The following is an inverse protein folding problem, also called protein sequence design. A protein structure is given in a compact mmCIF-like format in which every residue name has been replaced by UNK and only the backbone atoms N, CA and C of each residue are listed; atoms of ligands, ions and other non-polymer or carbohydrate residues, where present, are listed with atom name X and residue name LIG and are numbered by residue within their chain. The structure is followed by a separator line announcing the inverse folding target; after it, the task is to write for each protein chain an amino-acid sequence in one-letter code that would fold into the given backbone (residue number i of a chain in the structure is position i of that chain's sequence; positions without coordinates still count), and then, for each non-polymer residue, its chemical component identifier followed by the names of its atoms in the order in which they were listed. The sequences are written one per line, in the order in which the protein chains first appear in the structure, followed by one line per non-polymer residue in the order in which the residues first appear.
data_IF_698950973707
#
_entry.id   IF_698950973707
#
_cell.length_a   1.000
_cell.length_b   1.000
_cell.length_c   1.000
_cell.angle_alpha   90.00
_cell.angle_beta   90.00
_cell.angle_gamma   90.00
#
_symmetry.space_group_name_H-M   'P 1'
#
loop_
_entity.id
_entity.type
_entity.pdbx_description
1 polymer ?
#
# COMPACT_ATOMS: atom_id res chain seq x y z
N UNK A 1 -12.64 24.54 11.68
CA UNK A 1 -11.65 24.11 10.93
C UNK A 1 -12.54 22.21 11.17
N UNK A 2 -13.22 22.10 10.13
CA UNK A 2 -13.73 20.55 10.48
C UNK A 2 -12.65 19.93 10.12
N UNK A 3 -12.99 18.82 11.04
CA UNK A 3 -11.74 17.45 10.74
C UNK A 3 -12.72 16.72 9.49
N UNK A 4 -11.46 16.76 9.19
CA UNK A 4 -12.01 15.64 7.40
C UNK A 4 -12.04 14.48 7.37
N UNK A 5 -11.99 13.30 9.34
CA UNK A 5 -12.20 12.10 8.97
C UNK A 5 -12.68 12.32 10.33
N UNK A 6 -14.52 12.45 10.30
CA UNK A 6 -15.51 12.03 11.12
C UNK A 6 -15.97 10.70 11.27
N UNK A 7 -15.66 9.96 12.70
CA UNK A 7 -15.86 9.02 12.77
C UNK A 7 -15.56 8.04 13.86
N UNK A 8 -16.00 7.17 14.71
CA UNK A 8 -15.57 6.74 16.37
C UNK A 8 -14.87 5.69 16.04
N UNK A 9 -13.96 5.05 14.68
CA UNK A 9 -13.26 4.09 15.05
C UNK A 9 -12.53 4.52 13.86
N UNK A 10 -12.11 5.73 13.37
CA UNK A 10 -11.08 5.64 11.99
C UNK A 10 -9.87 5.80 12.92
N UNK A 11 -9.04 4.57 12.54
CA UNK A 11 -7.38 4.27 13.18
C UNK A 11 -6.85 4.75 11.95
N UNK A 12 -6.77 6.46 12.22
CA UNK A 12 -6.48 7.16 11.29
C UNK A 12 -4.36 6.98 11.01
N UNK A 13 -3.73 6.55 11.01
CA UNK A 13 -3.12 5.91 11.04
C UNK A 13 -1.89 5.15 9.98
N UNK A 14 -2.19 5.23 8.36
CA UNK A 14 -1.52 4.81 7.45
C UNK A 14 -1.10 6.10 6.28
N UNK A 15 0.02 6.64 6.86
CA UNK A 15 0.69 7.40 5.68
C UNK A 15 1.61 6.50 4.78
N UNK A 16 0.97 6.26 3.81
CA UNK A 16 2.04 5.69 2.78
C UNK A 16 2.74 6.39 2.03
N UNK A 17 3.76 6.79 2.10
CA UNK A 17 4.78 7.82 1.48
C UNK A 17 5.70 6.84 0.71
N UNK A 18 5.77 7.82 -0.52
CA UNK A 18 6.58 7.20 -1.93
C UNK A 18 7.08 7.78 -2.33
N UNK A 19 7.83 7.52 -3.73
CA UNK A 19 8.73 8.44 -4.62
C UNK A 19 8.15 7.48 -6.34
N UNK A 20 7.67 7.14 -6.41
CA UNK A 20 7.30 6.24 -7.49
C UNK A 20 5.83 6.16 -8.34
N UNK A 21 6.19 5.86 -9.66
CA UNK A 21 4.80 6.02 -10.19
C UNK A 21 4.09 5.09 -9.96
N UNK A 22 3.25 4.65 -9.06
CA UNK A 22 2.54 3.51 -8.18
C UNK A 22 3.49 3.00 -7.22
N UNK A 23 3.57 1.54 -7.52
CA UNK A 23 4.32 1.07 -6.53
C UNK A 23 5.68 0.73 -7.00
N UNK A 24 5.62 -0.20 -8.24
CA UNK A 24 6.81 -0.40 -9.14
C UNK A 24 7.10 0.47 -10.26
N UNK A 25 6.65 1.38 -10.60
CA UNK A 25 6.67 2.07 -11.54
C UNK A 25 8.25 2.90 -11.32
N UNK A 26 8.74 4.10 -12.25
CA UNK A 26 9.80 5.04 -12.58
C UNK A 26 9.82 5.56 -11.37
N UNK A 27 11.19 6.10 -11.02
CA UNK A 27 10.87 7.69 -9.90
C UNK A 27 10.50 8.54 -10.27
N UNK A 28 9.25 9.19 -9.25
CA UNK A 28 8.67 10.62 -9.80
C UNK A 28 9.51 11.97 -9.05
N UNK A 29 9.56 12.54 -9.17
CA UNK A 29 10.69 13.93 -9.27
C UNK A 29 10.28 14.50 -7.75
N UNK A 30 9.66 13.96 -6.73
CA UNK A 30 8.88 14.59 -5.82
C UNK A 30 8.23 13.52 -4.94
N UNK A 31 7.94 13.48 -3.86
CA UNK A 31 8.05 12.15 -2.81
C UNK A 31 6.45 12.61 -2.46
N UNK A 32 4.88 11.39 -2.62
CA UNK A 32 3.42 11.51 -2.39
C UNK A 32 3.50 10.64 -1.07
N UNK A 33 2.40 11.13 -0.09
CA UNK A 33 2.05 10.72 1.03
C UNK A 33 0.31 10.21 1.20
N UNK A 34 0.06 9.46 1.29
CA UNK A 34 -1.48 8.84 1.13
C UNK A 34 -2.22 8.81 3.03
N UNK A 35 -3.05 9.74 2.95
CA UNK A 35 -3.22 9.38 4.09
C UNK A 35 -4.98 8.56 4.10
N UNK A 36 -5.01 7.63 4.85
CA UNK A 36 -6.42 6.93 4.97
C UNK A 36 -6.87 6.05 6.27
N UNK A 37 -7.84 5.67 6.98
CA UNK A 37 -8.41 4.78 7.52
C UNK A 37 -7.71 3.27 7.68
N UNK A 38 -6.48 2.81 7.75
CA UNK A 38 -5.96 1.12 8.11
C UNK A 38 -7.08 -0.03 8.49
N UNK A 39 -8.30 0.61 8.99
CA UNK A 39 -9.13 -0.10 9.47
C UNK A 39 -10.60 -0.37 8.45
N UNK A 40 -10.36 0.33 7.45
CA UNK A 40 -11.45 0.45 6.52
C UNK A 40 -12.32 -0.43 5.97
N UNK A 41 -11.64 -1.83 5.97
CA UNK A 41 -12.12 -2.87 5.36
C UNK A 41 -12.72 -3.95 6.62
N UNK A 42 -13.10 -3.36 8.03
CA UNK A 42 -13.09 -3.85 9.14
C UNK A 42 -14.65 -2.98 9.72
N UNK A 43 -14.67 -1.64 9.55
CA UNK A 43 -14.68 -0.77 10.18
C UNK A 43 -16.30 -0.47 9.73
N UNK A 44 -16.68 -0.76 8.31
CA UNK A 44 -17.61 -0.63 7.59
C UNK A 44 -17.93 0.76 7.43
N UNK A 45 -16.72 1.31 6.90
CA UNK A 45 -16.37 2.65 6.01
C UNK A 45 -17.19 2.04 4.83
N UNK A 46 -17.49 3.40 4.28
CA UNK A 46 -18.34 3.77 3.42
C UNK A 46 -17.75 3.46 1.13
N UNK A 47 -17.58 3.12 0.44
CA UNK A 47 -16.96 3.02 -0.12
C UNK A 47 -16.66 4.47 -1.15
N UNK A 48 -15.41 4.65 -1.19
CA UNK A 48 -14.39 5.74 -1.46
C UNK A 48 -15.17 5.57 -3.32
N UNK A 49 -16.35 6.62 -3.45
CA UNK A 49 -16.91 6.27 -5.05
C UNK A 49 -15.82 7.42 -5.87
N UNK A 50 -14.83 7.99 -5.59
CA UNK A 50 -14.31 8.96 -6.51
C UNK A 50 -13.29 7.60 -7.10
N UNK A 51 -12.43 7.10 -5.55
CA UNK A 51 -10.96 6.20 -6.23
C UNK A 51 -11.99 5.00 -6.90
N UNK A 52 -12.96 4.78 -6.79
CA UNK A 52 -13.71 4.03 -7.28
C UNK A 52 -14.17 4.21 -8.94
N UNK A 53 -13.95 5.38 -9.09
CA UNK A 53 -14.55 6.01 -10.33
C UNK A 53 -13.48 6.36 -11.22
N UNK A 54 -11.94 6.82 -10.87
CA UNK A 54 -10.68 7.20 -11.45
C UNK A 54 -9.90 5.77 -11.81
N UNK A 55 -10.29 4.68 -10.92
CA UNK A 55 -10.04 3.25 -11.27
C UNK A 55 -10.52 2.47 -12.12
N UNK A 56 -11.90 2.73 -12.51
CA UNK A 56 -12.93 1.99 -13.34
C UNK A 56 -12.94 0.73 -12.55
N UNK A 57 -13.11 0.56 -11.35
CA UNK A 57 -13.27 -0.31 -10.55
C UNK A 57 -12.16 -1.58 -10.40
N UNK A 58 -10.89 -1.55 -11.15
CA UNK A 58 -9.58 -2.23 -11.15
C UNK A 58 -9.09 -2.22 -9.86
N UNK A 59 -9.23 -1.44 -8.64
CA UNK A 59 -8.83 -1.39 -7.72
C UNK A 59 -8.92 -2.45 -7.06
N UNK A 60 -7.96 -3.41 -6.27
CA UNK A 60 -8.40 -4.78 -5.62
C UNK A 60 -9.02 -4.74 -4.38
N UNK A 61 -8.79 -3.44 -3.51
CA UNK A 61 -9.56 -3.26 -2.42
C UNK A 61 -10.87 -2.39 -2.61
N UNK A 62 -11.89 -2.37 -2.12
CA UNK A 62 -12.90 -1.62 -2.33
C UNK A 62 -12.59 -0.25 -0.97
N UNK A 63 -11.50 0.44 -1.36
CA UNK A 63 -11.40 1.84 -0.82
C UNK A 63 -12.39 2.28 -0.23
N UNK A 64 -12.37 2.57 1.02
CA UNK A 64 -13.71 3.38 1.47
C UNK A 64 -12.62 4.38 2.62
N UNK A 65 -14.24 5.41 3.05
CA UNK A 65 -13.80 6.46 3.87
C UNK A 65 -13.00 7.35 3.04
N UNK A 66 -12.40 8.24 3.48
CA UNK A 66 -12.01 9.45 2.89
C UNK A 66 -10.42 9.43 3.11
N UNK A 67 -9.96 9.38 1.87
CA UNK A 67 -8.54 9.44 1.49
C UNK A 67 -7.74 10.95 1.11
N UNK A 68 -6.83 10.97 1.56
CA UNK A 68 -5.89 12.41 1.27
C UNK A 68 -4.79 12.11 1.00
N UNK A 69 -4.37 13.03 -0.40
CA UNK A 69 -3.13 12.57 -1.11
C UNK A 69 -2.41 14.22 -0.91
N UNK A 70 -1.51 13.80 -0.95
CA UNK A 70 -0.49 14.99 -0.25
C UNK A 70 1.39 14.91 -0.99
N UNK A 71 1.81 15.95 -1.10
CA UNK A 71 3.18 16.13 -1.95
C UNK A 71 4.16 16.04 0.02
N UNK A 72 5.31 15.20 -0.30
CA UNK A 72 6.39 15.50 1.39
C UNK A 72 7.21 16.81 0.90
N UNK A 73 7.56 17.29 1.55
CA UNK A 73 8.63 18.90 1.41
C UNK A 73 9.61 18.01 2.55
N UNK A 74 11.11 18.08 2.07
CA UNK A 74 11.88 17.73 2.66
C UNK A 74 12.46 16.64 2.96
N UNK A 75 13.57 16.22 3.72
CA UNK A 75 13.20 14.71 4.08
C UNK A 75 12.54 14.36 5.20
N UNK A 76 11.92 15.05 6.07
CA UNK A 76 11.16 14.87 7.36
C UNK A 76 9.70 15.37 6.62
N UNK A 77 9.19 13.22 7.14
CA UNK A 77 7.60 13.67 7.81
C UNK A 77 6.84 14.57 7.94
N UNK A 78 6.73 15.87 8.15
CA UNK A 78 6.26 16.71 9.02
C UNK A 78 5.91 17.53 7.97
N UNK A 79 6.09 18.08 6.90
CA UNK A 79 5.43 19.03 5.81
C UNK A 79 5.46 18.72 4.95
N UNK A 80 4.12 19.08 4.57
CA UNK A 80 3.50 18.88 3.24
C UNK A 80 3.14 19.54 2.72
N UNK A 81 2.72 19.59 1.05
CA UNK A 81 2.36 20.20 0.18
C UNK A 81 0.86 20.19 -0.88
N UNK A 82 0.01 20.67 -1.19
CA UNK A 82 -1.19 20.31 -2.07
C UNK A 82 -0.74 19.32 -2.39
N UNK A 83 -1.01 17.87 -3.47
CA UNK A 83 -1.00 17.28 -4.58
C UNK A 83 -1.53 18.02 -5.87
N UNK A 84 -1.02 17.77 -6.74
CA UNK A 84 -0.83 18.66 -8.39
C UNK A 84 -1.93 17.99 -9.15
N UNK A 85 -2.78 18.12 -9.03
CA UNK A 85 -3.97 17.14 -10.05
C UNK A 85 -3.38 16.22 -11.62
N UNK A 86 -2.81 17.50 -12.42
CA UNK A 86 -1.98 17.19 -13.78
C UNK A 86 -1.22 16.33 -13.33
N UNK A 87 -0.34 16.08 -12.34
CA UNK A 87 1.11 15.59 -12.01
C UNK A 87 0.63 14.44 -11.64
N UNK A 88 0.09 14.09 -10.28
CA UNK A 88 -0.20 13.42 -9.11
C UNK A 88 -1.36 12.44 -9.38
N UNK A 89 -2.01 12.67 -10.21
CA UNK A 89 -3.51 12.01 -10.76
C UNK A 89 -3.19 10.26 -11.15
N UNK A 90 -1.93 10.40 -12.17
CA UNK A 90 -1.54 9.10 -12.84
C UNK A 90 -0.83 8.37 -11.51
N UNK A 91 0.33 8.90 -10.95
CA UNK A 91 1.10 7.75 -10.23
C UNK A 91 -0.09 7.32 -9.18
N UNK A 92 -1.11 8.34 -8.31
CA UNK A 92 -1.99 8.10 -7.40
C UNK A 92 -3.02 6.99 -7.94
N UNK A 93 -3.40 6.76 -9.41
CA UNK A 93 -4.41 5.95 -9.55
C UNK A 93 -3.56 4.54 -10.32
N UNK A 94 -2.26 4.51 -10.23
CA UNK A 94 -1.44 3.08 -10.73
C UNK A 94 -1.52 2.70 -8.76
N UNK A 95 -1.13 3.73 -8.06
CA UNK A 95 -1.52 3.22 -6.82
C UNK A 95 -1.86 2.15 -6.53
N UNK A 96 -3.80 3.04 -6.62
CA UNK A 96 -4.95 2.17 -6.07
C UNK A 96 -5.00 0.99 -6.78
N UNK A 97 -4.37 1.09 -8.19
CA UNK A 97 -4.70 -0.51 -8.80
C UNK A 97 -3.66 -1.20 -8.30
N UNK A 98 -2.72 -1.37 -7.47
CA UNK A 98 -1.52 -1.78 -7.44
C UNK A 98 -1.18 -2.32 -6.25
N UNK A 99 -1.47 -1.68 -5.48
CA UNK A 99 -1.76 -1.93 -3.75
C UNK A 99 -2.08 -3.29 -3.03
N UNK A 100 -1.79 -4.47 -3.79
CA UNK A 100 -2.44 -5.84 -3.65
C UNK A 100 -0.64 -6.54 -3.44
N UNK A 101 0.21 -5.73 -4.18
CA UNK A 101 1.51 -6.23 -4.38
C UNK A 101 2.50 -6.33 -3.60
N UNK A 102 2.63 -5.97 -2.13
CA UNK A 102 3.18 -5.76 -1.38
C UNK A 102 3.22 -7.06 -0.09
N UNK A 103 1.93 -7.18 0.25
CA UNK A 103 1.50 -8.20 1.02
C UNK A 103 1.99 -9.73 0.37
N UNK A 104 2.19 -9.96 -0.99
CA UNK A 104 2.37 -11.39 -0.91
C UNK A 104 3.55 -11.58 -0.95
N UNK A 105 4.91 -10.82 -1.35
CA UNK A 105 6.09 -11.32 -1.13
C UNK A 105 6.67 -11.59 0.43
N UNK A 106 5.89 -11.25 1.36
CA UNK A 106 6.50 -11.21 2.89
C UNK A 106 6.23 -12.77 3.38
N UNK A 107 5.25 -13.27 2.90
CA UNK A 107 4.79 -14.59 3.18
C UNK A 107 5.15 -15.74 2.42
N UNK A 108 5.20 -15.64 0.91
CA UNK A 108 5.81 -16.76 0.14
C UNK A 108 7.24 -16.80 0.26
N UNK A 109 8.67 -15.81 0.93
CA UNK A 109 10.00 -16.07 0.84
C UNK A 109 9.92 -17.01 2.23
N UNK A 110 9.03 -17.22 3.14
CA UNK A 110 9.60 -18.24 4.39
C UNK A 110 8.68 -19.79 4.24
N UNK A 111 8.10 -19.88 3.32
CA UNK A 111 7.63 -21.33 3.18
C UNK A 111 8.90 -21.76 2.13
N UNK A 112 9.72 -21.47 1.04
CA UNK A 112 10.48 -21.83 0.52
C UNK A 112 11.79 -22.61 1.25
N UNK A 113 12.31 -21.27 2.08
CA UNK A 113 13.70 -21.76 2.60
C UNK A 113 13.32 -22.81 4.10
N UNK A 114 12.56 -23.02 4.90
CA UNK A 114 12.03 -24.33 5.72
C UNK A 114 12.10 -25.87 4.62
N UNK A 115 11.39 -25.64 3.60
CA UNK A 115 11.29 -27.05 2.48
C UNK A 115 12.52 -27.53 2.02
N UNK A 116 13.20 -26.33 1.69
CA UNK A 116 15.15 -26.68 1.18
C UNK A 116 15.52 -27.49 1.98
N UNK A 117 15.35 -26.96 3.73
CA UNK A 117 16.26 -27.23 4.58
C UNK A 117 15.92 -28.69 5.27
N UNK A 118 15.21 -28.53 5.14
CA UNK A 118 14.20 -30.01 5.13
C UNK A 118 14.36 -31.21 4.34
N UNK A 119 14.02 -30.86 2.73
CA UNK A 119 14.64 -31.72 2.15
C UNK A 119 16.43 -31.86 2.15
N UNK A 120 17.26 -31.29 2.12
CA UNK A 120 18.63 -31.03 2.40
C UNK A 120 19.16 -32.05 3.62
N UNK A 121 18.36 -32.11 4.81
CA UNK A 121 18.38 -32.78 6.12
C UNK A 121 18.13 -34.32 5.97
N UNK A 122 17.40 -34.38 4.95
CA UNK A 122 16.25 -35.96 4.65
C UNK A 122 17.68 -36.40 3.85
N UNK A 123 18.29 -35.72 2.80
CA UNK A 123 19.17 -36.49 1.82
C UNK A 123 20.57 -36.93 2.55
N UNK A 124 20.57 -35.53 3.44
CA UNK A 124 22.06 -36.13 3.87
C UNK A 124 22.37 -37.29 5.08
N UNK A 125 20.88 -37.70 5.87
CA UNK A 125 20.62 -38.71 6.51
C UNK A 125 20.38 -39.80 5.79
N UNK A 126 20.01 -39.73 4.53
CA UNK A 126 19.81 -41.00 3.42
C UNK A 126 21.45 -41.29 3.17
N UNK A 127 22.17 -40.43 2.99
CA UNK A 127 23.60 -40.31 1.79
C UNK A 127 24.65 -40.91 3.11
N UNK A 128 24.38 -40.77 4.46
CA UNK A 128 25.30 -41.33 5.39
C UNK A 128 24.57 -42.70 6.41
N UNK A 129 23.82 -43.20 6.07
CA UNK A 129 23.28 -44.00 6.67
C UNK A 129 23.78 -45.10 5.01
N UNK A 130 24.32 -45.10 4.30
CA UNK A 130 24.70 -46.22 3.37
C UNK A 130 25.89 -46.47 3.68
#
# INVERSE_FOLDING_TARGET
MELWFEGYDSFRRANYVWQKFGIDGPPLRHTLAVWYDDNFMVNGSQINRCIRKITAGKAPHPWAGNVLALRVKGPTLDRYSDAVMEEDLAPLVRYFEESYKRKSTAVCNRLSMFTLFLLCVILWWFISSS
#
